data_IF_061939571772
#
_entry.id   IF_061939571772
#
_cell.length_a   1.000
_cell.length_b   1.000
_cell.length_c   1.000
_cell.angle_alpha   90.00
_cell.angle_beta   90.00
_cell.angle_gamma   90.00
#
_symmetry.space_group_name_H-M   'P 1'
#
loop_
_entity.id
_entity.type
_entity.pdbx_description
1 polymer ?
#
# COMPACT_ATOMS: atom_id res chain seq x y z
N UNK A 1 16.75 8.50 6.42
CA UNK A 1 16.31 7.43 5.72
C UNK A 1 17.09 6.27 6.21
N UNK A 2 16.40 5.38 6.95
CA UNK A 2 16.90 3.94 7.96
C UNK A 2 16.40 3.35 6.93
N UNK A 3 17.41 1.52 6.94
CA UNK A 3 17.46 0.72 5.98
C UNK A 3 16.17 0.46 5.56
N UNK A 4 15.53 -0.16 6.75
CA UNK A 4 14.15 -0.28 6.59
C UNK A 4 12.93 0.47 5.55
N UNK A 5 13.24 1.69 6.22
CA UNK A 5 12.30 2.72 5.27
C UNK A 5 13.00 2.82 3.84
N UNK A 6 13.84 2.32 3.39
CA UNK A 6 14.24 2.35 1.84
C UNK A 6 13.78 1.13 1.46
N UNK A 7 14.18 -0.38 2.36
CA UNK A 7 13.54 -1.20 1.84
C UNK A 7 11.78 -1.25 1.91
N UNK A 8 11.45 -0.44 2.55
CA UNK A 8 9.64 -0.04 2.30
C UNK A 8 9.75 0.69 0.63
N UNK A 9 10.44 1.48 1.09
CA UNK A 9 9.94 2.40 -0.43
C UNK A 9 10.18 1.75 -1.52
N UNK A 10 11.18 0.35 -1.79
CA UNK A 10 11.30 -0.31 -3.02
C UNK A 10 10.23 -1.23 -2.62
N UNK A 11 9.56 -2.06 -1.86
CA UNK A 11 8.40 -2.80 -1.72
C UNK A 11 7.24 -2.05 -2.27
N UNK A 12 7.40 -0.39 -2.14
CA UNK A 12 5.70 0.43 -2.39
C UNK A 12 6.34 -0.03 -3.91
N UNK A 13 7.65 0.31 -4.51
CA UNK A 13 7.76 0.26 -6.37
C UNK A 13 7.12 -1.30 -6.75
N UNK A 14 7.80 -2.20 -5.86
CA UNK A 14 7.78 -3.28 -6.86
C UNK A 14 5.86 -3.78 -6.59
N UNK A 15 5.39 -3.89 -5.60
CA UNK A 15 3.95 -3.87 -5.03
C UNK A 15 2.86 -3.12 -6.69
N UNK A 16 3.63 -2.06 -6.82
CA UNK A 16 2.82 -1.05 -7.95
C UNK A 16 3.29 -2.19 -9.61
N UNK A 17 4.49 -2.45 -10.01
CA UNK A 17 5.19 -3.37 -11.20
C UNK A 17 4.61 -4.31 -11.23
N UNK A 18 4.27 -4.85 -10.07
CA UNK A 18 3.44 -6.60 -9.88
C UNK A 18 2.33 -5.85 -10.61
N UNK A 19 1.87 -5.13 -10.20
CA UNK A 19 0.27 -4.92 -10.74
C UNK A 19 -0.20 -4.15 -12.23
N UNK A 20 1.15 -3.44 -12.45
CA UNK A 20 1.16 -2.98 -13.54
C UNK A 20 1.56 -4.13 -14.43
N UNK A 21 2.34 -5.47 -14.38
CA UNK A 21 2.44 -6.84 -14.83
C UNK A 21 1.50 -7.71 -15.04
N UNK A 22 0.54 -7.58 -14.20
CA UNK A 22 -0.52 -8.75 -13.60
C UNK A 22 -1.99 -8.76 -14.18
N UNK A 23 -1.88 -7.25 -14.08
CA UNK A 23 -3.50 -6.21 -14.16
C UNK A 23 -3.49 -5.46 -15.30
N UNK A 24 -2.14 -5.19 -15.75
CA UNK A 24 -2.02 -4.02 -16.87
C UNK A 24 -2.19 -2.57 -16.32
N UNK A 25 -2.49 -2.26 -14.76
CA UNK A 25 -2.83 -1.25 -14.09
C UNK A 25 -1.73 -0.08 -14.43
N UNK A 26 -2.06 0.90 -14.59
CA UNK A 26 -1.00 2.00 -14.64
C UNK A 26 -1.52 3.49 -13.48
N UNK A 27 -0.91 3.05 -12.78
CA UNK A 27 -1.15 3.79 -11.21
C UNK A 27 0.26 4.89 -11.55
N UNK A 28 -0.01 6.03 -12.26
CA UNK A 28 0.90 6.54 -12.92
C UNK A 28 0.97 7.64 -11.21
N UNK A 29 0.06 8.40 -10.83
CA UNK A 29 0.16 9.09 -9.46
C UNK A 29 0.30 8.25 -8.56
N UNK A 30 0.80 7.06 -8.46
CA UNK A 30 0.65 6.52 -6.79
C UNK A 30 2.93 6.39 -7.45
N UNK A 31 2.65 6.03 -8.53
CA UNK A 31 4.18 6.41 -8.42
C UNK A 31 5.27 7.37 -8.88
N UNK A 32 4.48 8.77 -9.38
CA UNK A 32 4.74 9.93 -8.66
C UNK A 32 4.83 10.13 -7.49
N UNK A 33 3.85 9.85 -6.76
CA UNK A 33 3.32 10.47 -5.02
C UNK A 33 5.02 9.87 -4.24
N UNK A 34 5.33 8.04 -4.36
CA UNK A 34 6.36 7.90 -4.04
C UNK A 34 7.69 8.28 -4.57
N UNK A 35 7.88 8.96 -5.81
CA UNK A 35 8.61 9.39 -6.25
C UNK A 35 8.76 10.84 -5.66
N UNK A 36 7.93 11.28 -5.11
CA UNK A 36 7.98 12.81 -4.65
C UNK A 36 8.49 12.61 -3.43
N UNK A 37 7.57 11.71 -1.90
CA UNK A 37 7.72 11.85 -0.98
C UNK A 37 8.17 10.51 -0.48
N UNK A 38 8.86 9.47 -0.80
CA UNK A 38 8.96 8.36 -0.50
C UNK A 38 7.80 7.71 -0.52
N UNK A 39 8.51 6.51 0.03
CA UNK A 39 7.46 5.13 0.41
C UNK A 39 6.98 5.45 1.83
N UNK A 40 7.12 5.19 2.24
CA UNK A 40 6.65 5.53 4.29
C UNK A 40 5.62 6.67 3.67
N UNK A 41 5.94 8.05 3.28
CA UNK A 41 5.16 9.16 3.89
C UNK A 41 3.81 8.98 2.40
N UNK A 42 4.38 8.48 1.55
CA UNK A 42 3.35 7.83 0.58
C UNK A 42 2.20 7.12 0.86
N UNK A 43 2.67 6.13 2.00
CA UNK A 43 1.71 5.07 2.20
C UNK A 43 1.16 5.64 3.57
N UNK A 44 1.24 6.53 4.35
CA UNK A 44 0.67 7.19 5.83
C UNK A 44 -0.32 8.43 4.78
N UNK A 45 -0.28 8.74 3.72
CA UNK A 45 -1.04 9.78 3.20
C UNK A 45 -2.26 8.87 2.71
N UNK A 46 -1.96 8.03 2.11
CA UNK A 46 -3.03 6.57 1.38
C UNK A 46 -3.91 6.01 2.18
N UNK A 47 -3.46 6.01 3.46
CA UNK A 47 -3.76 5.05 4.68
C UNK A 47 -4.77 6.10 5.63
N UNK A 48 -4.32 7.43 5.51
CA UNK A 48 -5.43 8.28 6.16
C UNK A 48 -6.51 9.03 5.33
N UNK A 49 -6.42 8.50 4.14
CA UNK A 49 -7.67 8.64 3.24
C UNK A 49 -8.53 8.12 3.50
N UNK A 50 -9.96 9.13 3.98
CA UNK A 50 -11.08 7.61 3.80
C UNK A 50 -11.68 7.65 2.36
N UNK A 51 -12.02 6.19 2.57
CA UNK A 51 -12.84 6.10 1.08
C UNK A 51 -12.04 5.09 0.12
N UNK A 52 -10.52 4.61 0.31
CA UNK A 52 -9.97 3.92 0.20
C UNK A 52 -9.18 4.71 -1.36
N UNK A 53 -8.30 4.45 -2.19
CA UNK A 53 -7.93 4.90 -3.39
C UNK A 53 -8.67 3.81 -4.78
N UNK A 54 -8.34 4.63 -5.90
CA UNK A 54 -8.94 3.93 -7.31
C UNK A 54 -7.98 3.07 -7.43
N UNK A 55 -7.15 2.60 -6.46
CA UNK A 55 -5.91 1.98 -7.07
C UNK A 55 -6.28 0.88 -6.25
N UNK A 56 -6.92 1.41 -5.04
CA UNK A 56 -7.23 0.08 -4.34
C UNK A 56 -8.37 -1.12 -4.67
N UNK A 57 -9.30 -0.25 -5.11
CA UNK A 57 -10.70 -0.32 -6.13
C UNK A 57 -9.91 -1.82 -7.01
N UNK A 58 -9.30 -0.82 -7.86
CA UNK A 58 -9.00 -1.90 -9.33
C UNK A 58 -8.50 -3.01 -8.34
N UNK A 59 -7.37 -3.21 -7.30
CA UNK A 59 -6.87 -4.62 -6.80
C UNK A 59 -7.75 -4.95 -6.36
N UNK A 60 -9.00 -4.80 -5.56
CA UNK A 60 -10.30 -5.37 -5.26
C UNK A 60 -10.84 -6.15 -5.82
N UNK A 61 -11.38 -5.91 -7.14
CA UNK A 61 -12.04 -6.10 -8.04
C UNK A 61 -10.90 -7.27 -8.90
N UNK A 62 -9.78 -7.24 -9.01
CA UNK A 62 -9.07 -8.81 -9.32
C UNK A 62 -8.37 -9.58 -8.46
N UNK A 63 -8.91 -8.85 -7.21
CA UNK A 63 -8.63 -9.95 -5.84
C UNK A 63 -6.75 -10.14 -5.48
N UNK A 64 -6.80 -8.68 -5.96
CA UNK A 64 -4.60 -8.52 -5.75
C UNK A 64 -4.91 -7.73 -4.71
N UNK A 65 -5.68 -7.69 -3.89
CA UNK A 65 -5.38 -6.93 -2.09
C UNK A 65 -3.86 -6.99 -1.61
N UNK A 66 -3.32 -8.63 -1.87
CA UNK A 66 -2.18 -8.59 -1.03
C UNK A 66 -1.12 -7.75 -2.19
N UNK A 67 -0.81 -7.07 -3.05
CA UNK A 67 -0.46 -5.72 -3.89
C UNK A 67 -0.98 -4.19 -3.62
N UNK A 68 -2.00 -4.11 -2.18
CA UNK A 68 -2.30 -2.69 -1.34
C UNK A 68 -0.71 -2.54 -1.06
N UNK A 69 -1.67 -1.24 -0.67
CA UNK A 69 -0.83 -0.35 0.67
C UNK A 69 -1.16 -0.84 1.83
N UNK A 70 -2.28 -1.39 2.13
CA UNK A 70 -2.65 -1.70 3.32
C UNK A 70 -2.22 -2.74 3.86
N UNK A 71 -2.21 -3.94 2.29
CA UNK A 71 -1.30 -5.47 2.87
C UNK A 71 -0.15 -5.43 3.26
N UNK A 72 1.19 -4.09 2.40
CA UNK A 72 2.02 -4.19 2.57
C UNK A 72 2.61 -3.56 4.08
N UNK A 73 1.36 -1.86 4.71
CA UNK A 73 1.66 -1.90 5.93
C UNK A 73 1.45 -2.71 7.00
N UNK A 74 0.77 -3.68 6.68
CA UNK A 74 0.65 -5.15 7.59
C UNK A 74 1.72 -5.73 7.69
N UNK A 75 2.43 -6.24 6.74
CA UNK A 75 3.90 -6.97 7.18
C UNK A 75 4.66 -6.74 8.18
N UNK A 76 4.58 -7.97 8.95
CA UNK A 76 5.51 -7.71 10.52
C UNK A 76 6.87 -7.11 10.26
N UNK A 77 7.93 -7.26 9.39
CA UNK A 77 8.51 -6.81 9.20
C UNK A 77 8.97 -4.72 8.79
N UNK A 78 7.76 -4.40 7.93
CA UNK A 78 7.64 -3.24 8.43
C UNK A 78 6.61 -2.58 9.24
N UNK A 79 6.36 -3.12 11.08
CA UNK A 79 5.63 -3.02 11.88
C UNK A 79 6.32 -2.04 12.55
N UNK A 80 7.11 -1.46 12.83
CA UNK A 80 7.86 -0.60 13.54
C UNK A 80 7.74 0.99 12.52
N UNK A 81 7.58 0.95 11.00
CA UNK A 81 7.37 1.85 11.11
C UNK A 81 5.79 2.76 11.06
N UNK A 82 5.38 1.88 11.52
CA UNK A 82 3.94 2.41 11.06
C UNK A 82 3.04 2.12 12.78
N UNK A 83 2.26 3.45 13.08
CA UNK A 83 1.93 3.32 14.57
C UNK A 83 0.32 1.95 14.56
N UNK A 84 -0.01 1.25 15.73
CA UNK A 84 -0.69 0.03 16.08
C UNK A 84 -2.04 1.00 15.41
N UNK A 85 -1.95 2.37 15.53
CA UNK A 85 -3.67 2.93 14.69
C UNK A 85 -3.54 2.90 13.29
N UNK A 86 -2.66 3.20 12.33
CA UNK A 86 -2.39 3.06 11.40
C UNK A 86 -2.33 1.64 10.70
N UNK A 87 -1.84 0.54 11.32
CA UNK A 87 -2.21 -0.62 11.19
C UNK A 87 -3.85 -1.03 10.88
N UNK A 88 -4.30 -0.52 12.52
CA UNK A 88 -5.64 -0.89 12.41
C UNK A 88 -6.77 -0.32 11.40
N UNK A 89 -6.45 0.31 10.85
CA UNK A 89 -6.74 1.33 10.09
C UNK A 89 -7.12 0.75 8.61
N UNK A 90 -5.91 0.09 8.07
CA UNK A 90 -5.48 -0.60 6.80
C UNK A 90 -6.05 -2.13 7.47
N UNK A 91 -6.24 -3.12 8.39
CA UNK A 91 -7.13 -4.31 9.00
C UNK A 91 -8.19 -4.01 8.69
N UNK A 92 -9.10 -2.77 9.48
CA UNK A 92 -10.39 -2.84 8.90
C UNK A 92 -11.26 -2.17 7.59
N UNK A 93 -10.31 -1.60 6.55
CA UNK A 93 -10.26 -1.64 5.52
C UNK A 93 -10.58 -2.58 4.59
N UNK A 94 -9.36 -3.37 4.80
CA UNK A 94 -8.47 -5.17 4.21
C UNK A 94 -9.66 -5.83 4.22
N UNK A 95 -10.55 -6.15 6.00
CA UNK A 95 -11.78 -6.72 6.27
C UNK A 95 -12.92 -6.40 5.42
N UNK A 96 -13.45 -4.89 5.50
CA UNK A 96 -14.35 -4.45 4.92
C UNK A 96 -14.17 -4.85 3.71
N UNK A 97 -13.43 -5.35 2.65
CA UNK A 97 -13.42 -5.21 1.17
C UNK A 97 -13.31 -6.90 0.94
N UNK A 98 -13.25 -7.71 2.26
CA UNK A 98 -13.34 -8.99 2.23
C UNK A 98 -11.94 -9.79 2.31
N UNK A 99 -11.11 -9.09 2.09
CA UNK A 99 -9.50 -9.51 2.15
C UNK A 99 -9.09 -10.27 3.75
N UNK A 100 -8.88 -11.35 3.92
CA UNK A 100 -8.62 -12.43 5.45
C UNK A 100 -7.05 -11.83 5.54
N UNK A 101 -6.49 -11.22 7.03
CA UNK A 101 -5.40 -10.98 7.25
C UNK A 101 -4.72 -11.89 8.48
#
# INVERSE_FOLDING_TARGET
MTLLENKFNEEMKNIYFTAKKELGYNAARFMQLVAQKGGLLAAKQLISKEGGTYGFEVLWENKRLDLSVEALVLKDEFAELFTNAERDICIKRLREFGYEI
#
